data_IF_290700662085
#
_entry.id   IF_290700662085
#
_cell.length_a   1.000
_cell.length_b   1.000
_cell.length_c   1.000
_cell.angle_alpha   90.00
_cell.angle_beta   90.00
_cell.angle_gamma   90.00
#
_symmetry.space_group_name_H-M   'P 1'
#
loop_
_entity.id
_entity.type
_entity.pdbx_description
1 polymer ?
#
# COMPACT_ATOMS: atom_id res chain seq x y z
N UNK A 1 46.71 19.72 -17.03
CA UNK A 1 46.78 19.30 -15.22
C UNK A 1 45.16 18.52 -15.38
N UNK A 2 45.63 17.10 -14.34
CA UNK A 2 44.64 16.16 -14.45
C UNK A 2 43.12 16.69 -13.50
N UNK A 3 41.84 16.49 -14.04
CA UNK A 3 41.02 16.94 -12.84
C UNK A 3 41.04 15.96 -11.54
N UNK A 4 40.90 17.27 -10.51
CA UNK A 4 40.94 17.11 -9.01
C UNK A 4 40.20 16.27 -8.85
N UNK A 5 39.73 15.48 -7.16
CA UNK A 5 38.31 14.83 -7.13
C UNK A 5 38.07 14.95 -5.45
N UNK A 6 36.83 15.46 -4.93
CA UNK A 6 36.31 15.98 -3.99
C UNK A 6 35.26 15.21 -3.59
N UNK A 7 35.21 14.35 -2.39
CA UNK A 7 33.94 13.66 -1.78
C UNK A 7 33.18 14.94 -2.23
N UNK A 8 31.70 14.11 -2.20
CA UNK A 8 30.53 15.03 -2.31
C UNK A 8 30.60 16.40 -3.57
N UNK A 9 31.15 16.63 -4.03
CA UNK A 9 31.39 17.39 -5.14
C UNK A 9 31.45 17.23 -6.18
N UNK A 10 31.19 17.81 -7.35
CA UNK A 10 31.92 17.78 -8.92
C UNK A 10 32.90 18.87 -9.12
N UNK A 11 34.23 18.95 -9.56
CA UNK A 11 34.79 19.62 -10.25
C UNK A 11 34.54 20.32 -11.52
N UNK A 12 34.13 21.48 -11.05
CA UNK A 12 34.06 22.39 -12.37
C UNK A 12 34.90 23.66 -13.01
N UNK A 13 35.83 23.32 -12.72
CA UNK A 13 37.51 24.04 -13.51
C UNK A 13 38.60 24.32 -12.83
N UNK A 14 39.27 24.99 -13.55
CA UNK A 14 40.13 25.81 -12.85
C UNK A 14 40.24 27.09 -13.01
N UNK A 15 40.93 27.64 -12.16
CA UNK A 15 41.20 29.43 -12.27
C UNK A 15 43.04 29.46 -11.98
N UNK A 16 43.29 30.96 -12.81
CA UNK A 16 44.99 30.59 -12.19
C UNK A 16 45.95 31.44 -13.34
N UNK A 17 47.05 31.12 -13.30
CA UNK A 17 48.12 31.66 -14.36
C UNK A 17 47.57 31.01 -15.67
N UNK A 18 47.18 32.28 -16.56
CA UNK A 18 46.97 32.23 -17.99
C UNK A 18 45.44 31.55 -18.03
N UNK A 19 44.86 31.37 -17.06
CA UNK A 19 43.53 30.91 -17.10
C UNK A 19 42.62 32.69 -17.29
N UNK A 20 41.43 32.64 -18.03
CA UNK A 20 40.49 33.69 -18.03
C UNK A 20 39.27 32.50 -17.46
N UNK A 21 38.91 33.09 -16.50
CA UNK A 21 37.62 32.41 -15.67
C UNK A 21 37.48 31.53 -15.15
N UNK A 22 37.19 30.49 -14.30
CA UNK A 22 37.16 29.40 -13.45
C UNK A 22 36.23 28.19 -13.80
N UNK A 23 36.31 27.99 -14.82
CA UNK A 23 35.61 26.98 -15.39
C UNK A 23 35.91 26.18 -16.92
N UNK A 24 37.51 26.10 -16.73
CA UNK A 24 38.73 25.72 -17.32
C UNK A 24 38.49 24.21 -16.85
N UNK A 25 38.02 23.66 -17.56
CA UNK A 25 38.04 22.02 -17.55
C UNK A 25 39.12 21.39 -17.50
N UNK A 26 39.95 21.32 -18.47
CA UNK A 26 41.31 21.06 -19.00
C UNK A 26 42.43 22.61 -19.16
N UNK A 27 43.59 22.06 -18.48
CA UNK A 27 44.90 23.12 -18.03
C UNK A 27 46.08 22.61 -19.01
N UNK A 28 46.01 23.22 -20.01
CA UNK A 28 47.80 22.47 -21.00
C UNK A 28 48.87 23.72 -20.21
N UNK A 29 50.25 23.52 -19.81
CA UNK A 29 50.65 24.30 -19.90
C UNK A 29 51.82 23.93 -20.95
N UNK A 30 52.09 24.77 -22.06
CA UNK A 30 52.99 24.57 -22.97
C UNK A 30 54.36 24.05 -22.50
N UNK A 31 54.98 23.62 -23.59
CA UNK A 31 56.29 23.36 -23.45
C UNK A 31 57.39 24.62 -23.67
N UNK A 32 58.57 24.03 -23.01
CA UNK A 32 59.06 25.66 -22.79
C UNK A 32 58.79 26.60 -22.00
N UNK A 33 57.60 26.97 -21.18
CA UNK A 33 56.65 27.84 -20.47
C UNK A 33 57.99 27.80 -19.44
N UNK A 34 58.14 29.35 -19.16
CA UNK A 34 58.99 29.58 -17.83
C UNK A 34 57.82 30.32 -16.69
N UNK A 35 58.30 30.42 -15.70
CA UNK A 35 57.66 31.09 -14.58
C UNK A 35 57.18 30.63 -13.55
N UNK A 36 56.66 30.62 -12.42
CA UNK A 36 56.31 30.15 -11.15
C UNK A 36 54.33 30.26 -11.58
N UNK A 37 53.75 29.07 -11.65
CA UNK A 37 52.45 29.33 -12.00
C UNK A 37 51.86 28.67 -10.85
N UNK A 38 49.93 29.02 -10.34
CA UNK A 38 49.11 28.72 -9.43
C UNK A 38 48.10 28.60 -10.29
N UNK A 39 47.38 27.68 -9.90
CA UNK A 39 45.84 27.17 -9.92
C UNK A 39 44.83 26.84 -8.92
N UNK A 40 44.00 27.23 -9.39
CA UNK A 40 42.60 27.27 -8.03
C UNK A 40 41.27 25.70 -8.29
N UNK A 41 41.34 24.84 -8.02
CA UNK A 41 40.29 23.96 -8.31
C UNK A 41 38.64 24.77 -7.94
N UNK A 42 37.88 24.71 -8.87
CA UNK A 42 36.59 25.76 -8.16
C UNK A 42 35.59 23.72 -8.09
N UNK A 43 34.84 24.30 -7.33
CA UNK A 43 33.88 22.89 -7.12
C UNK A 43 32.37 23.20 -6.91
N UNK A 44 31.53 22.32 -7.55
CA UNK A 44 30.24 22.47 -7.41
C UNK A 44 29.79 21.46 -6.04
N UNK A 45 28.64 21.65 -4.65
CA UNK A 45 28.12 21.03 -3.81
C UNK A 45 27.80 19.94 -4.72
N UNK A 46 27.32 18.71 -4.78
CA UNK A 46 26.65 17.99 -4.99
C UNK A 46 25.26 17.85 -4.04
N UNK A 47 24.12 17.68 -4.64
CA UNK A 47 22.91 17.38 -4.00
C UNK A 47 22.19 16.06 -4.32
N UNK A 48 22.35 15.15 -2.48
CA UNK A 48 21.19 13.75 -2.71
C UNK A 48 19.94 14.04 -2.25
N UNK A 49 19.12 13.13 -3.15
CA UNK A 49 17.72 12.86 -2.67
C UNK A 49 17.21 11.97 -1.66
N UNK A 50 16.41 12.07 -0.81
CA UNK A 50 15.99 11.29 0.18
C UNK A 50 14.82 10.96 -0.49
N UNK A 51 14.08 9.93 -0.64
CA UNK A 51 12.85 9.77 -1.14
C UNK A 51 12.15 8.78 0.24
N UNK A 52 10.65 8.80 0.32
CA UNK A 52 9.82 8.24 0.98
C UNK A 52 8.86 7.47 1.04
N UNK A 53 8.88 5.94 1.05
CA UNK A 53 7.21 5.50 1.34
C UNK A 53 6.92 4.74 2.13
N UNK A 54 6.08 5.64 2.45
CA UNK A 54 4.94 6.14 3.34
C UNK A 54 3.69 4.95 3.81
N UNK A 55 3.41 4.18 2.55
CA UNK A 55 2.32 3.32 2.52
C UNK A 55 0.89 4.48 2.99
N UNK A 56 0.65 5.40 2.90
CA UNK A 56 -0.50 6.26 2.92
C UNK A 56 -0.39 7.01 4.39
N UNK A 57 1.08 6.68 5.18
CA UNK A 57 1.03 7.72 6.20
C UNK A 57 1.62 8.89 5.90
N UNK A 58 2.04 9.83 6.58
CA UNK A 58 2.80 11.13 6.71
C UNK A 58 4.36 11.74 7.79
N UNK A 59 5.12 11.52 6.98
CA UNK A 59 6.29 12.14 8.26
C UNK A 59 6.55 13.35 8.19
N UNK A 60 6.36 14.34 9.17
CA UNK A 60 6.71 15.79 8.64
C UNK A 60 7.85 16.33 9.57
N UNK A 61 8.90 16.77 8.63
CA UNK A 61 10.00 17.94 8.78
C UNK A 61 11.52 16.57 8.79
N UNK A 62 11.11 15.94 7.41
CA UNK A 62 12.46 14.76 7.06
C UNK A 62 12.32 16.08 5.89
N UNK A 63 14.01 15.97 6.05
CA UNK A 63 14.54 16.73 4.57
C UNK A 63 14.19 15.66 3.31
N UNK A 64 14.16 16.16 2.35
CA UNK A 64 14.15 15.96 0.69
C UNK A 64 15.47 15.70 0.20
N UNK A 65 16.79 16.56 0.67
CA UNK A 65 17.93 16.36 0.07
C UNK A 65 18.57 16.79 1.12
N UNK A 66 19.89 16.23 1.18
CA UNK A 66 21.16 16.58 1.40
C UNK A 66 22.38 16.76 0.88
N UNK A 67 23.29 17.22 1.48
CA UNK A 67 24.88 17.04 0.84
C UNK A 67 25.93 16.94 2.08
N UNK A 68 27.32 16.75 0.93
CA UNK A 68 27.97 16.23 2.10
C UNK A 68 28.60 17.28 3.31
N UNK A 69 28.08 18.32 3.19
CA UNK A 69 28.32 19.61 4.24
C UNK A 69 27.09 19.43 5.48
N UNK A 70 25.83 18.35 5.04
CA UNK A 70 24.83 18.58 6.28
C UNK A 70 25.28 18.02 7.34
N UNK A 71 24.38 18.80 8.08
CA UNK A 71 24.85 17.69 9.94
C UNK A 71 24.09 16.38 10.09
N UNK A 72 24.45 15.72 11.11
CA UNK A 72 23.80 14.30 10.83
C UNK A 72 22.27 14.57 10.41
N UNK A 73 21.37 13.91 10.45
CA UNK A 73 19.79 14.13 9.81
C UNK A 73 19.52 12.36 10.31
N UNK A 74 18.47 12.81 11.63
CA UNK A 74 18.02 11.51 12.23
C UNK A 74 16.32 11.65 11.42
N UNK A 75 16.23 10.70 11.12
CA UNK A 75 14.70 10.85 10.33
C UNK A 75 13.35 10.79 11.79
N UNK A 76 12.37 11.52 11.61
CA UNK A 76 11.75 11.58 12.12
C UNK A 76 10.35 10.42 11.96
N UNK A 77 9.65 9.87 13.04
CA UNK A 77 8.60 8.69 13.44
C UNK A 77 7.48 9.14 12.23
N UNK A 78 7.11 8.26 11.29
CA UNK A 78 6.31 9.09 10.55
C UNK A 78 4.75 7.98 11.39
N UNK A 79 3.85 8.78 11.58
CA UNK A 79 2.33 8.54 11.83
C UNK A 79 1.19 8.28 10.89
N UNK A 80 0.52 7.29 10.82
CA UNK A 80 -0.48 6.40 9.87
C UNK A 80 -1.76 6.17 11.15
N UNK A 81 -3.06 6.69 10.67
CA UNK A 81 -3.71 6.77 11.15
C UNK A 81 -4.53 5.24 11.17
N UNK A 82 -4.59 4.53 12.35
CA UNK A 82 -5.35 3.18 13.02
C UNK A 82 -3.45 2.49 12.77
N UNK A 83 -2.55 2.88 12.65
CA UNK A 83 -1.23 1.66 12.73
C UNK A 83 -0.43 2.42 13.61
N UNK A 84 0.33 1.43 13.86
CA UNK A 84 1.49 1.45 15.10
C UNK A 84 3.26 1.63 13.88
N UNK A 85 3.54 2.56 14.41
CA UNK A 85 5.05 2.31 12.92
C UNK A 85 5.85 1.59 14.08
N UNK A 86 6.60 0.30 12.73
CA UNK A 86 7.31 -0.24 13.34
C UNK A 86 8.88 -0.57 13.08
N UNK A 87 9.12 0.39 11.89
CA UNK A 87 10.35 0.93 11.46
C UNK A 87 10.48 1.20 10.36
N UNK A 88 11.98 1.76 9.88
CA UNK A 88 12.19 1.44 8.55
C UNK A 88 12.94 0.97 8.10
N UNK A 89 12.69 0.29 7.03
CA UNK A 89 13.36 -0.17 6.08
C UNK A 89 14.57 0.73 5.22
N UNK A 90 15.30 0.37 4.19
CA UNK A 90 16.23 0.72 2.89
C UNK A 90 17.53 1.22 2.77
N UNK A 91 18.12 2.84 2.59
CA UNK A 91 19.60 2.38 2.47
C UNK A 91 20.41 2.48 3.48
N UNK A 92 21.51 1.90 3.78
CA UNK A 92 22.03 1.33 4.65
C UNK A 92 21.86 0.42 5.69
N UNK A 93 20.24 0.30 5.62
CA UNK A 93 19.67 -0.54 6.69
C UNK A 93 19.56 -1.98 6.76
N UNK A 94 19.77 -2.68 8.22
CA UNK A 94 19.52 -4.08 7.48
C UNK A 94 17.90 -4.49 8.37
N UNK A 95 17.12 -5.08 7.94
CA UNK A 95 16.07 -5.58 8.09
C UNK A 95 14.68 -4.60 8.37
N UNK A 96 13.63 -4.84 8.68
CA UNK A 96 12.90 -3.50 8.49
C UNK A 96 12.03 -2.66 10.27
N UNK A 97 13.06 -3.31 10.91
CA UNK A 97 12.22 -2.57 12.67
C UNK A 97 13.44 -1.33 12.88
N UNK A 98 14.15 -1.30 11.68
CA UNK A 98 14.85 0.41 12.55
C UNK A 98 14.07 1.35 12.91
N UNK A 99 13.77 1.56 14.57
CA UNK A 99 12.60 2.60 14.62
C UNK A 99 13.30 3.95 14.75
N UNK A 100 14.71 3.71 14.39
CA UNK A 100 15.98 5.38 14.38
C UNK A 100 16.47 5.25 13.38
N UNK A 101 16.63 6.06 12.43
CA UNK A 101 17.46 6.39 11.29
C UNK A 101 18.63 7.91 11.40
N UNK A 102 19.19 7.96 11.40
CA UNK A 102 20.29 8.38 11.15
C UNK A 102 21.09 8.42 9.65
N UNK A 103 21.20 9.52 9.09
CA UNK A 103 21.90 9.39 7.97
C UNK A 103 23.31 10.51 8.33
N UNK A 104 24.53 9.71 9.02
CA UNK A 104 25.87 10.31 8.90
C UNK A 104 25.74 11.60 8.67
N UNK A 105 26.73 12.62 9.39
CA UNK A 105 27.43 13.77 8.63
C UNK A 105 28.12 13.39 7.52
N UNK A 106 28.57 14.11 6.18
CA UNK A 106 29.96 13.53 5.09
C UNK A 106 29.03 12.92 4.83
N UNK A 107 27.68 12.42 4.31
CA UNK A 107 27.11 10.73 3.90
C UNK A 107 27.28 11.38 2.15
N UNK A 108 27.02 10.64 1.10
CA UNK A 108 27.14 10.94 -0.21
C UNK A 108 26.04 9.89 -0.97
N UNK A 109 25.72 10.16 -1.69
CA UNK A 109 24.24 9.40 -2.46
C UNK A 109 22.87 10.00 -1.79
N UNK A 110 22.16 9.51 -3.24
CA UNK A 110 20.45 9.35 -2.78
C UNK A 110 19.98 7.90 -2.01
N UNK A 111 18.73 8.88 -1.55
CA UNK A 111 18.43 7.44 -0.25
C UNK A 111 16.76 7.39 -0.75
N UNK A 112 16.65 6.42 -0.18
CA UNK A 112 15.37 6.00 -0.02
C UNK A 112 14.78 4.45 1.37
N UNK A 113 13.44 5.26 1.95
CA UNK A 113 13.39 4.59 3.07
C UNK A 113 11.90 4.38 3.26
N UNK A 114 11.63 3.19 3.78
CA UNK A 114 10.00 3.03 3.30
C UNK A 114 9.52 2.84 4.72
N UNK A 115 8.83 3.02 5.39
CA UNK A 115 7.98 2.86 6.78
C UNK A 115 7.35 1.30 6.73
N UNK A 116 7.27 0.78 8.06
CA UNK A 116 6.68 -0.41 8.10
C UNK A 116 5.65 -0.25 9.51
N UNK A 117 4.72 -1.05 8.88
CA UNK A 117 3.51 -0.74 10.01
C UNK A 117 2.76 -1.77 10.61
N UNK A 118 2.45 -2.15 11.68
CA UNK A 118 1.42 -2.83 12.34
C UNK A 118 0.40 -2.11 12.49
N UNK A 119 -1.04 -2.61 12.48
CA UNK A 119 -2.59 -2.32 12.74
C UNK A 119 -2.37 -2.14 14.29
N UNK A 120 -2.80 -0.86 14.78
CA UNK A 120 -2.64 -0.49 16.42
C UNK A 120 -4.34 -0.44 16.37
N UNK A 121 -3.93 -1.84 17.49
CA UNK A 121 -5.71 -2.26 17.89
C UNK A 121 -6.50 -1.24 19.21
N UNK A 122 -5.27 -0.62 19.72
CA UNK A 122 -5.46 0.24 20.90
C UNK A 122 -6.25 1.38 20.53
N UNK A 123 -6.45 1.96 19.82
CA UNK A 123 -6.84 2.89 18.76
C UNK A 123 -8.27 3.42 18.21
N UNK A 124 -8.56 1.80 17.69
CA UNK A 124 -10.09 1.26 18.17
C UNK A 124 -10.65 1.56 19.42
N UNK A 125 -10.15 0.84 20.05
CA UNK A 125 -10.58 1.01 21.53
C UNK A 125 -10.80 2.42 22.29
N UNK A 126 -9.76 3.70 21.57
CA UNK A 126 -10.25 4.69 22.41
C UNK A 126 -11.32 5.57 21.80
N UNK A 127 -11.45 5.44 19.83
CA UNK A 127 -12.55 5.89 18.97
C UNK A 127 -13.66 5.48 19.22
N UNK A 128 -14.28 4.33 19.90
CA UNK A 128 -15.44 3.82 20.23
C UNK A 128 -15.70 3.26 21.08
N UNK A 129 -15.97 4.17 22.38
CA UNK A 129 -16.67 3.50 23.59
C UNK A 129 -17.78 2.51 23.75
N UNK A 130 -17.29 1.64 22.58
CA UNK A 130 -18.40 0.31 22.63
C UNK A 130 -19.83 0.03 22.76
N UNK A 131 -20.69 -0.57 21.71
CA UNK A 131 -21.35 -2.17 22.84
C UNK A 131 -20.57 -3.01 22.53
N UNK A 132 -20.44 -3.80 23.72
CA UNK A 132 -19.94 -4.84 24.02
C UNK A 132 -20.02 -6.41 23.24
N UNK A 133 -19.36 -6.73 21.97
CA UNK A 133 -19.76 -7.64 21.14
C UNK A 133 -19.29 -8.62 21.97
N UNK A 134 -20.12 -9.18 22.86
CA UNK A 134 -19.76 -10.62 23.23
C UNK A 134 -20.64 -11.44 22.60
N UNK A 135 -19.83 -11.97 21.82
CA UNK A 135 -19.72 -13.78 21.05
C UNK A 135 -19.44 -14.32 22.11
N UNK A 136 -20.11 -15.79 21.81
CA UNK A 136 -19.74 -16.87 23.07
C UNK A 136 -18.42 -17.96 22.10
N UNK A 137 -18.04 -17.30 21.00
CA UNK A 137 -17.37 -18.13 19.87
C UNK A 137 -16.25 -17.07 19.52
N UNK A 138 -16.03 -16.09 19.95
CA UNK A 138 -14.80 -15.14 20.09
C UNK A 138 -14.32 -14.62 21.53
N UNK A 139 -12.57 -15.13 21.66
CA UNK A 139 -12.17 -14.97 22.79
C UNK A 139 -11.03 -13.66 22.57
N UNK A 140 -11.13 -12.75 23.39
CA UNK A 140 -10.02 -11.68 23.06
C UNK A 140 -8.66 -11.99 22.96
N UNK A 141 -8.46 -13.49 22.85
CA UNK A 141 -7.09 -14.23 22.09
C UNK A 141 -7.13 -14.26 20.84
N UNK A 142 -8.34 -14.40 20.35
CA UNK A 142 -8.22 -14.82 18.83
C UNK A 142 -7.36 -13.71 18.19
N UNK A 143 -6.29 -14.24 16.93
CA UNK A 143 -6.12 -13.62 16.29
C UNK A 143 -6.73 -12.44 15.22
N UNK A 144 -8.37 -13.28 15.50
CA UNK A 144 -9.40 -12.08 14.16
C UNK A 144 -10.04 -11.64 15.36
N UNK A 145 -10.10 -11.41 16.39
CA UNK A 145 -11.20 -10.56 17.58
C UNK A 145 -10.66 -9.45 17.23
N UNK A 146 -10.03 -8.27 16.59
CA UNK A 146 -10.02 -7.25 16.23
C UNK A 146 -11.13 -7.18 15.64
N UNK A 147 -10.41 -7.64 13.71
CA UNK A 147 -11.31 -7.84 12.87
C UNK A 147 -12.63 -7.73 13.18
N UNK A 148 -13.39 -9.28 13.66
CA UNK A 148 -14.48 -9.04 14.23
C UNK A 148 -15.48 -8.12 14.96
N UNK A 149 -14.00 -7.36 15.54
CA UNK A 149 -14.87 -6.14 16.44
C UNK A 149 -15.36 -5.06 15.26
N UNK A 150 -14.00 -4.53 14.32
CA UNK A 150 -14.31 -3.44 14.06
C UNK A 150 -15.64 -3.97 12.66
N UNK A 151 -15.70 -5.00 12.23
CA UNK A 151 -16.88 -5.57 10.95
C UNK A 151 -17.99 -5.23 12.08
N UNK A 152 -18.24 -5.80 13.53
CA UNK A 152 -19.31 -4.95 13.90
C UNK A 152 -19.76 -3.81 14.60
N UNK A 153 -18.90 -3.12 15.22
CA UNK A 153 -18.65 -1.99 15.17
C UNK A 153 -19.43 -1.13 14.21
N UNK A 154 -18.60 -1.28 12.65
CA UNK A 154 -18.84 -0.42 11.66
C UNK A 154 -20.29 -1.07 10.56
N UNK A 155 -21.04 -2.31 11.80
CA UNK A 155 -22.20 -1.96 11.27
C UNK A 155 -22.38 -3.29 9.94
N UNK A 156 -21.06 -3.90 9.58
CA UNK A 156 -21.14 -4.85 8.06
C UNK A 156 -21.20 -5.86 8.79
N UNK A 157 -20.97 -6.18 9.83
CA UNK A 157 -21.81 -8.01 9.73
C UNK A 157 -21.99 -7.85 11.54
N UNK A 158 -22.93 -8.38 11.66
CA UNK A 158 -23.90 -8.71 12.81
C UNK A 158 -23.77 -10.13 13.79
N UNK A 159 -22.54 -10.84 13.03
CA UNK A 159 -22.89 -12.63 13.71
C UNK A 159 -24.09 -13.11 13.04
N UNK A 160 -23.56 -14.55 13.35
CA UNK A 160 -24.84 -15.76 12.86
C UNK A 160 -26.03 -16.24 13.79
N UNK A 161 -26.05 -15.75 14.92
CA UNK A 161 -26.70 -15.59 15.85
C UNK A 161 -26.43 -14.34 17.11
N UNK A 162 -27.52 -14.54 17.68
CA UNK A 162 -27.39 -12.79 18.70
C UNK A 162 -26.31 -13.21 19.92
N UNK A 163 -25.62 -14.22 19.94
CA UNK A 163 -24.41 -14.82 20.67
C UNK A 163 -23.33 -15.09 19.93
N UNK A 164 -23.40 -15.53 18.53
CA UNK A 164 -22.45 -16.40 17.63
C UNK A 164 -22.09 -15.36 16.88
N UNK A 165 -20.27 -15.29 16.24
CA UNK A 165 -20.04 -14.63 15.09
C UNK A 165 -19.83 -16.31 14.14
N UNK A 166 -19.54 -16.65 15.00
CA UNK A 166 -18.96 -18.38 13.58
C UNK A 166 -18.01 -18.20 12.86
N UNK A 167 -16.34 -17.51 13.81
CA UNK A 167 -15.14 -16.85 12.65
C UNK A 167 -15.25 -18.64 11.74
N UNK A 168 -15.10 -19.53 12.30
CA UNK A 168 -14.45 -20.69 11.16
C UNK A 168 -15.92 -21.04 10.31
N UNK A 169 -17.06 -20.23 10.13
CA UNK A 169 -18.18 -20.64 9.56
C UNK A 169 -17.79 -20.22 8.19
N UNK A 170 -18.38 -21.23 6.95
CA UNK A 170 -18.13 -20.99 5.84
C UNK A 170 -18.67 -19.62 4.94
N UNK A 171 -18.03 -18.92 4.60
CA UNK A 171 -18.77 -17.35 4.06
C UNK A 171 -19.79 -18.07 3.02
N UNK A 172 -20.78 -17.40 3.04
CA UNK A 172 -21.72 -17.47 1.44
C UNK A 172 -21.65 -16.32 0.56
N UNK A 173 -22.30 -16.37 -0.64
CA UNK A 173 -22.24 -15.73 -1.57
C UNK A 173 -23.46 -14.23 -1.23
N UNK A 174 -24.05 -14.87 -0.13
CA UNK A 174 -25.29 -13.77 0.08
C UNK A 174 -24.94 -12.67 1.43
N UNK A 175 -23.88 -13.21 2.14
CA UNK A 175 -23.07 -12.77 3.21
C UNK A 175 -22.19 -11.68 2.39
N UNK A 176 -21.59 -12.09 1.64
CA UNK A 176 -20.49 -11.06 1.06
C UNK A 176 -20.98 -9.91 0.14
N UNK A 177 -22.18 -10.14 -0.82
CA UNK A 177 -22.97 -8.77 -1.20
C UNK A 177 -23.77 -8.39 -0.33
N UNK A 178 -23.49 -8.86 0.77
CA UNK A 178 -24.19 -7.73 2.37
C UNK A 178 -23.02 -6.65 3.03
N UNK A 179 -22.41 -7.65 3.06
CA UNK A 179 -21.17 -6.25 3.93
C UNK A 179 -20.61 -5.23 2.72
N UNK A 180 -20.39 -6.18 1.11
CA UNK A 180 -20.44 -4.93 0.23
C UNK A 180 -21.58 -3.42 0.21
N UNK A 181 -22.45 -4.42 0.77
CA UNK A 181 -23.64 -3.28 0.48
C UNK A 181 -23.62 -2.20 1.41
N UNK A 182 -23.18 -2.89 2.65
CA UNK A 182 -23.35 -1.87 4.20
C UNK A 182 -21.76 -1.13 3.65
N UNK A 183 -20.65 -1.17 3.56
CA UNK A 183 -19.79 -0.44 2.97
C UNK A 183 -20.04 0.38 1.91
N UNK A 184 -21.31 0.44 1.22
CA UNK A 184 -21.58 1.50 0.76
C UNK A 184 -23.08 2.44 1.33
N UNK A 185 -23.14 1.84 2.77
CA UNK A 185 -24.24 2.51 3.40
C UNK A 185 -25.73 2.02 3.12
N UNK A 186 -25.44 0.97 2.64
CA UNK A 186 -27.19 0.01 2.29
C UNK A 186 -27.99 1.52 1.20
N UNK A 187 -27.45 1.68 -0.07
CA UNK A 187 -27.66 2.79 -1.07
C UNK A 187 -28.90 2.21 -1.29
N UNK A 188 -30.35 3.38 -1.52
CA UNK A 188 -31.28 3.24 -1.88
C UNK A 188 -31.09 2.15 -3.62
N UNK A 189 -31.97 0.80 -3.39
CA UNK A 189 -32.60 0.03 -4.84
C UNK A 189 -34.15 -0.01 -4.96
N UNK A 190 -34.18 -0.30 -5.73
CA UNK A 190 -35.72 -0.54 -6.60
C UNK A 190 -35.95 -1.63 -7.26
N UNK A 191 -37.37 -2.09 -7.11
CA UNK A 191 -37.49 -3.45 -7.67
C UNK A 191 -37.32 -4.81 -6.96
N UNK A 192 -37.10 -5.77 -7.56
CA UNK A 192 -36.98 -7.31 -6.76
C UNK A 192 -35.68 -7.84 -7.94
N UNK A 193 -34.69 -9.08 -6.92
CA UNK A 193 -33.95 -9.48 -7.89
C UNK A 193 -34.36 -10.17 -8.68
N UNK A 194 -33.36 -10.36 -9.92
CA UNK A 194 -33.72 -10.99 -11.16
C UNK A 194 -33.83 -12.17 -11.10
N UNK A 195 -33.34 -13.10 -9.87
CA UNK A 195 -33.23 -14.69 -9.18
C UNK A 195 -33.79 -14.75 -9.14
N UNK A 196 -34.68 -16.31 -9.59
CA UNK A 196 -35.67 -16.91 -8.53
C UNK A 196 -35.47 -17.59 -7.63
N UNK A 197 -34.17 -17.68 -6.70
CA UNK A 197 -34.30 -18.32 -5.30
C UNK A 197 -33.52 -17.05 -4.58
N UNK A 198 -33.63 -15.88 -4.89
CA UNK A 198 -33.35 -15.00 -3.62
C UNK A 198 -34.75 -14.31 -3.25
N UNK A 199 -35.22 -14.80 -1.85
CA UNK A 199 -36.49 -14.99 -0.53
C UNK A 199 -36.37 -13.10 -0.84
N UNK A 200 -38.14 -12.61 -1.07
CA UNK A 200 -37.96 -11.56 -0.44
C UNK A 200 -38.52 -11.35 1.33
N UNK A 201 -37.73 -10.30 1.74
CA UNK A 201 -37.03 -10.26 3.17
C UNK A 201 -36.33 -10.71 3.35
N UNK A 202 -35.51 -12.00 2.80
CA UNK A 202 -34.33 -12.30 3.67
C UNK A 202 -33.48 -11.20 3.51
N UNK A 203 -32.12 -11.32 4.81
CA UNK A 203 -30.98 -10.38 4.82
C UNK A 203 -30.28 -10.28 3.69
N UNK A 204 -30.15 -10.54 3.00
CA UNK A 204 -29.17 -10.46 1.75
C UNK A 204 -30.39 -9.86 0.23
N UNK A 205 -31.51 -10.14 0.50
CA UNK A 205 -32.29 -9.48 -0.92
C UNK A 205 -31.84 -8.05 -1.40
N UNK A 206 -31.55 -6.89 -0.74
CA UNK A 206 -31.51 -5.92 -1.24
C UNK A 206 -30.56 -5.52 -1.80
N UNK A 207 -29.22 -6.08 -0.85
CA UNK A 207 -27.53 -6.46 -0.99
C UNK A 207 -27.86 -6.49 -2.74
N UNK A 208 -28.30 -7.95 -2.68
CA UNK A 208 -27.75 -8.70 -4.03
C UNK A 208 -28.94 -7.91 -5.15
N UNK A 209 -30.28 -7.37 -4.98
CA UNK A 209 -30.70 -6.46 -5.89
C UNK A 209 -29.94 -4.71 -6.48
N UNK A 210 -29.44 -4.57 -5.35
CA UNK A 210 -27.95 -3.67 -5.49
C UNK A 210 -26.90 -4.02 -6.37
N UNK A 211 -26.44 -5.24 -6.28
CA UNK A 211 -25.02 -6.10 -6.31
C UNK A 211 -25.38 -5.96 -8.11
N UNK A 212 -26.33 -6.37 -8.32
CA UNK A 212 -26.82 -7.08 -9.61
C UNK A 212 -26.65 -5.90 -10.49
N UNK A 213 -28.05 -4.73 -10.17
CA UNK A 213 -28.02 -3.55 -10.70
C UNK A 213 -27.00 -2.85 -11.07
N UNK A 214 -25.98 -2.63 -10.48
CA UNK A 214 -24.49 -2.37 -10.76
C UNK A 214 -23.42 -3.24 -11.31
N UNK A 215 -24.08 -4.37 -11.38
CA UNK A 215 -22.87 -5.02 -12.57
C UNK A 215 -21.67 -5.86 -11.26
N UNK A 216 -22.07 -5.90 -10.21
CA UNK A 216 -20.93 -6.27 -9.11
C UNK A 216 -20.90 -7.84 -9.10
N UNK A 217 -22.28 -8.74 -9.31
CA UNK A 217 -22.58 -9.77 -9.56
C UNK A 217 -23.72 -10.29 -10.09
N UNK A 218 -23.37 -11.07 -11.08
CA UNK A 218 -23.95 -11.96 -11.68
C UNK A 218 -24.42 -13.13 -11.58
N UNK A 219 -26.19 -13.97 -11.80
CA UNK A 219 -26.56 -14.98 -11.28
C UNK A 219 -25.46 -16.42 -12.12
N UNK A 220 -26.30 -17.41 -11.85
CA UNK A 220 -25.89 -18.10 -12.69
C UNK A 220 -26.84 -18.83 -14.01
N UNK A 221 -26.37 -19.37 -15.06
CA UNK A 221 -27.14 -19.70 -16.37
C UNK A 221 -28.38 -20.02 -16.28
N UNK A 222 -28.64 -20.93 -14.92
CA UNK A 222 -30.10 -21.55 -14.28
C UNK A 222 -30.86 -20.39 -13.90
N UNK A 223 -30.91 -19.14 -13.63
CA UNK A 223 -31.14 -17.56 -13.51
C UNK A 223 -31.37 -18.01 -11.73
N UNK A 224 -30.38 -18.35 -11.37
CA UNK A 224 -30.48 -18.27 -10.00
C UNK A 224 -29.26 -17.61 -9.02
N UNK A 225 -29.31 -17.26 -8.17
CA UNK A 225 -28.36 -15.95 -7.51
C UNK A 225 -27.43 -17.36 -6.58
N UNK A 226 -27.92 -18.39 -5.65
CA UNK A 226 -27.40 -19.52 -4.71
C UNK A 226 -26.84 -18.67 -3.82
N UNK A 227 -27.61 -17.32 -2.95
CA UNK A 227 -26.75 -17.02 -1.78
C UNK A 227 -26.35 -17.72 -0.43
N UNK A 228 -26.96 -18.93 0.01
CA UNK A 228 -26.59 -19.54 0.84
C UNK A 228 -25.44 -20.41 0.63
N UNK A 229 -24.99 -20.87 -0.48
CA UNK A 229 -23.95 -21.43 -1.30
C UNK A 229 -22.52 -20.88 -0.90
N UNK A 230 -21.43 -21.31 0.24
CA UNK A 230 -20.21 -21.33 -0.47
C UNK A 230 -19.68 -20.12 -1.59
N UNK A 231 -19.31 -19.28 -1.03
CA UNK A 231 -18.05 -18.57 -1.95
C UNK A 231 -17.10 -19.08 -2.80
N UNK A 232 -16.60 -19.48 -3.43
CA UNK A 232 -15.13 -19.93 -3.48
C UNK A 232 -14.40 -18.49 -3.78
N UNK A 233 -12.99 -19.11 -4.00
CA UNK A 233 -11.58 -17.91 -4.21
C UNK A 233 -11.95 -17.48 -5.27
N UNK A 234 -12.03 -17.84 -6.66
CA UNK A 234 -12.31 -17.46 -7.76
C UNK A 234 -13.85 -16.02 -7.66
N UNK A 235 -14.70 -16.72 -7.30
CA UNK A 235 -15.99 -16.05 -7.49
C UNK A 235 -15.82 -15.04 -6.16
N UNK A 236 -15.04 -14.79 -5.00
CA UNK A 236 -15.14 -13.55 -4.07
C UNK A 236 -13.94 -12.64 -4.96
N UNK A 237 -12.94 -12.88 -5.51
CA UNK A 237 -11.98 -12.42 -6.41
C UNK A 237 -12.90 -11.43 -7.42
N UNK A 238 -13.47 -12.58 -8.21
CA UNK A 238 -14.81 -11.73 -9.35
C UNK A 238 -16.12 -10.15 -8.71
N UNK A 239 -15.96 -11.26 -7.62
CA UNK A 239 -16.84 -10.11 -6.85
C UNK A 239 -16.17 -9.32 -6.45
N UNK A 240 -15.27 -8.78 -5.70
CA UNK A 240 -14.04 -7.82 -5.21
C UNK A 240 -13.41 -7.23 -6.10
N UNK A 241 -13.55 -7.68 -7.18
CA UNK A 241 -12.69 -7.16 -8.89
C UNK A 241 -13.99 -6.04 -9.12
N UNK A 242 -15.18 -6.93 -9.66
CA UNK A 242 -16.51 -5.93 -10.27
C UNK A 242 -16.80 -4.70 -9.00
N UNK A 243 -16.66 -5.10 -7.79
CA UNK A 243 -16.82 -3.91 -6.85
C UNK A 243 -15.72 -2.72 -6.87
N UNK A 244 -14.96 -3.08 -6.96
CA UNK A 244 -13.33 -2.17 -7.29
C UNK A 244 -13.93 -1.34 -8.55
N UNK A 245 -14.40 -1.77 -9.27
CA UNK A 245 -14.68 -0.98 -11.00
C UNK A 245 -15.59 -0.24 -10.46
N UNK A 246 -16.65 -0.78 -9.73
CA UNK A 246 -17.95 -0.06 -9.22
C UNK A 246 -17.31 1.45 -8.29
N UNK A 247 -16.17 1.25 -7.78
CA UNK A 247 -15.76 2.21 -7.10
C UNK A 247 -15.04 3.24 -8.23
N UNK A 248 -14.67 2.75 -9.21
CA UNK A 248 -13.95 3.80 -9.78
C UNK A 248 -12.50 3.32 -9.75
N UNK A 249 -11.92 2.36 -8.91
CA UNK A 249 -10.83 2.44 -8.41
C UNK A 249 -9.83 1.44 -9.53
N UNK A 250 -8.37 1.74 -10.05
CA UNK A 250 -7.36 1.14 -10.21
C UNK A 250 -7.58 -0.39 -10.25
N UNK A 251 -7.53 -1.05 -10.87
CA UNK A 251 -7.51 -2.86 -11.46
C UNK A 251 -6.61 -2.68 -12.45
N UNK A 252 -5.45 -2.26 -12.65
CA UNK A 252 -4.22 -2.94 -13.25
C UNK A 252 -3.30 -3.52 -12.67
N UNK A 253 -3.41 -3.43 -11.78
CA UNK A 253 -2.03 -4.71 -11.23
C UNK A 253 -2.78 -5.71 -12.11
N UNK A 254 -3.69 -6.42 -12.21
CA UNK A 254 -4.48 -7.84 -12.93
C UNK A 254 -3.72 -7.81 -13.99
N UNK A 255 -2.96 -6.34 -15.00
CA UNK A 255 -2.46 -6.69 -16.07
C UNK A 255 -0.90 -7.65 -16.32
N UNK A 256 -0.33 -6.99 -15.51
CA UNK A 256 0.66 -7.28 -15.15
C UNK A 256 1.29 -8.61 -14.08
N UNK A 257 0.51 -9.17 -13.47
CA UNK A 257 0.56 -10.11 -12.49
C UNK A 257 0.06 -11.64 -13.77
N UNK A 258 1.42 -12.78 -13.40
CA UNK A 258 0.95 -13.82 -13.67
C UNK A 258 0.44 -14.49 -12.79
N UNK A 259 -0.31 -16.27 -12.70
CA UNK A 259 -0.61 -17.23 -12.10
C UNK A 259 0.46 -18.37 -12.13
N UNK A 260 1.36 -18.22 -13.20
CA UNK A 260 2.08 -19.31 -13.40
C UNK A 260 2.77 -20.44 -12.43
N UNK A 261 3.03 -18.76 -11.53
CA UNK A 261 3.83 -19.90 -9.93
C UNK A 261 2.85 -20.69 -9.10
N UNK A 262 1.35 -20.71 -9.73
CA UNK A 262 0.46 -21.52 -8.56
C UNK A 262 0.26 -22.60 -9.29
N UNK A 263 0.24 -24.15 -8.56
CA UNK A 263 0.09 -25.27 -9.55
C UNK A 263 -1.36 -25.30 -9.79
N UNK A 264 -2.26 -24.53 -9.33
CA UNK A 264 -3.60 -24.95 -9.56
C UNK A 264 -4.07 -23.74 -10.38
N UNK A 265 -3.14 -22.87 -10.86
CA UNK A 265 -3.40 -21.46 -12.29
C UNK A 265 -4.25 -22.35 -13.18
N UNK A 266 -4.66 -23.61 -13.75
CA UNK A 266 -5.07 -23.81 -15.04
C UNK A 266 -6.30 -23.87 -14.59
N UNK A 267 -6.56 -24.59 -12.94
CA UNK A 267 -8.26 -25.06 -12.43
C UNK A 267 -9.16 -23.65 -12.38
N UNK A 268 -8.24 -22.08 -12.64
CA UNK A 268 -9.08 -20.90 -12.63
C UNK A 268 -9.91 -20.72 -13.78
N UNK A 269 -11.30 -20.61 -13.32
CA UNK A 269 -12.34 -20.60 -14.83
C UNK A 269 -12.20 -19.61 -15.49
N UNK A 270 -12.43 -19.47 -16.80
CA UNK A 270 -12.31 -18.30 -18.00
C UNK A 270 -12.49 -16.96 -17.49
N UNK A 271 -13.66 -17.12 -16.62
CA UNK A 271 -14.29 -15.55 -16.40
C UNK A 271 -14.18 -14.80 -15.00
N UNK A 272 -13.00 -15.93 -14.37
CA UNK A 272 -11.83 -14.85 -13.11
C UNK A 272 -10.93 -14.86 -13.23
N UNK A 273 -9.89 -15.10 -14.37
CA UNK A 273 -8.98 -14.28 -14.87
C UNK A 273 -8.27 -13.40 -14.38
N UNK A 274 -9.16 -12.34 -14.99
CA UNK A 274 -8.76 -11.01 -14.44
C UNK A 274 -8.75 -10.96 -13.80
N UNK A 275 -9.94 -11.13 -13.09
CA UNK A 275 -10.15 -10.96 -11.33
C UNK A 275 -9.06 -11.30 -10.56
N UNK A 276 -8.78 -13.08 -10.81
CA UNK A 276 -7.70 -13.59 -9.74
C UNK A 276 -6.32 -13.09 -9.79
N UNK A 277 -6.19 -12.29 -11.15
CA UNK A 277 -4.61 -11.79 -11.45
C UNK A 277 -4.62 -10.55 -10.57
N UNK A 278 -5.53 -9.53 -10.45
CA UNK A 278 -5.86 -8.92 -9.78
C UNK A 278 -5.81 -8.53 -8.16
N UNK A 279 -6.15 -10.00 -7.87
CA UNK A 279 -6.72 -10.24 -6.35
C UNK A 279 -5.23 -10.64 -5.88
N UNK A 280 -4.13 -11.71 -6.78
CA UNK A 280 -3.24 -11.97 -6.39
C UNK A 280 -2.14 -10.50 -6.25
N UNK A 281 -2.04 -9.88 -7.48
CA UNK A 281 -1.16 -8.58 -7.77
C UNK A 281 -1.54 -7.46 -6.37
N UNK A 282 -2.71 -7.93 -6.19
CA UNK A 282 -2.46 -6.51 -5.00
C UNK A 282 -2.31 -7.22 -3.60
N UNK A 283 -2.65 -8.78 -3.41
CA UNK A 283 -2.17 -9.23 -2.20
C UNK A 283 -3.11 -9.22 -1.60
N UNK A 284 -4.50 -9.47 -2.45
CA UNK A 284 -5.98 -9.82 -1.62
C UNK A 284 -5.99 -11.42 -1.48
N UNK A 285 -5.53 -12.05 -2.29
CA UNK A 285 -5.03 -13.67 -2.41
C UNK A 285 -4.02 -13.85 -2.79
#
# INVERSE_FOLDING_TARGET
LNPPTRTGYTFIGWSGTDLSGSDNLTVTIPAGSIGNRSYIAHWSLNIYSITYDLDGGTALGNPDFYTVESSAITLNEPTKAGYVFTGWSGTDLVGEDNLTVTIPAGSIGDRCYTAHWEFDPTIIAALNPTPNVDFLDVSRTDWFYYDVRYVCENGLMNGTSRNRFSPYGTATRGMLVTILYRMENEPRCFGSAAFSDVKPGAYYEKAVVWASQNNIVSGYTDGTFRPDAPVTREQLASILYRYTLYRGQDVSAGETTSLTGYGDAQAVSSYALPAMRWACGTGIL
#
